data_IF_182516764898
#
_entry.id   IF_182516764898
#
_cell.length_a   1.000
_cell.length_b   1.000
_cell.length_c   1.000
_cell.angle_alpha   90.00
_cell.angle_beta   90.00
_cell.angle_gamma   90.00
#
_symmetry.space_group_name_H-M   'P 1'
#
loop_
_entity.id
_entity.type
_entity.pdbx_description
1 polymer ?
#
# COMPACT_ATOMS: atom_id res chain seq x y z
N UNK A 1 -6.54 -53.35 -43.12
CA UNK A 1 -6.48 -52.37 -42.13
C UNK A 1 -5.44 -52.94 -40.85
N UNK A 2 -3.96 -51.62 -40.85
CA UNK A 2 -2.90 -51.93 -40.21
C UNK A 2 -3.49 -51.05 -38.76
N UNK A 3 -3.56 -51.77 -37.51
CA UNK A 3 -3.77 -50.82 -36.15
C UNK A 3 -2.14 -50.03 -36.10
N UNK A 4 -2.54 -48.99 -35.63
CA UNK A 4 -1.10 -47.98 -35.24
C UNK A 4 -1.36 -48.24 -33.77
N UNK A 5 -0.27 -48.78 -32.87
CA UNK A 5 -0.27 -48.83 -31.53
C UNK A 5 0.86 -47.16 -31.04
N UNK A 6 0.00 -46.20 -30.98
CA UNK A 6 0.52 -44.81 -30.36
C UNK A 6 1.30 -45.47 -29.22
N UNK A 7 2.30 -45.64 -29.13
CA UNK A 7 3.44 -45.42 -27.83
C UNK A 7 2.98 -44.16 -26.94
N UNK A 8 2.59 -44.31 -26.00
CA UNK A 8 2.45 -43.15 -24.91
C UNK A 8 4.34 -43.52 -24.19
N UNK A 9 4.63 -42.58 -24.52
CA UNK A 9 6.20 -42.64 -23.97
C UNK A 9 6.60 -42.14 -22.57
N UNK A 10 6.30 -42.85 -21.56
CA UNK A 10 7.76 -42.86 -20.55
C UNK A 10 8.16 -41.41 -19.68
N UNK A 11 7.22 -41.15 -18.47
CA UNK A 11 7.88 -40.38 -17.50
C UNK A 11 9.49 -40.21 -17.57
N UNK A 12 10.15 -39.61 -17.35
CA UNK A 12 11.45 -38.88 -17.14
C UNK A 12 11.59 -37.68 -16.75
N UNK A 13 12.14 -36.82 -15.47
CA UNK A 13 12.64 -35.76 -15.58
C UNK A 13 11.79 -34.35 -15.67
N UNK A 14 10.77 -34.46 -16.52
CA UNK A 14 10.05 -33.19 -16.81
C UNK A 14 8.95 -32.56 -15.32
N UNK A 15 8.26 -33.19 -14.45
CA UNK A 15 7.11 -33.01 -13.63
C UNK A 15 8.09 -31.94 -12.53
N UNK A 16 9.41 -32.60 -12.19
CA UNK A 16 10.49 -31.94 -11.00
C UNK A 16 10.63 -30.39 -11.69
N UNK A 17 10.86 -29.95 -13.22
CA UNK A 17 11.00 -28.74 -13.29
C UNK A 17 10.43 -27.86 -13.43
N UNK A 18 9.17 -28.35 -13.87
CA UNK A 18 7.89 -27.17 -13.91
C UNK A 18 7.38 -26.74 -12.39
N UNK A 19 7.62 -28.33 -11.35
CA UNK A 19 7.19 -27.57 -10.31
C UNK A 19 8.43 -26.72 -9.39
N UNK A 20 9.30 -26.90 -9.75
CA UNK A 20 10.40 -26.33 -9.55
C UNK A 20 10.30 -24.27 -10.06
N UNK A 21 10.35 -24.44 -11.45
CA UNK A 21 9.80 -23.25 -11.91
C UNK A 21 8.77 -22.22 -11.16
N UNK A 22 7.51 -23.43 -10.78
CA UNK A 22 6.37 -22.43 -10.54
C UNK A 22 6.51 -22.00 -9.05
N UNK A 23 7.21 -22.63 -8.67
CA UNK A 23 7.70 -22.55 -7.01
C UNK A 23 8.53 -21.10 -6.76
N UNK A 24 9.56 -21.08 -7.91
CA UNK A 24 10.49 -19.91 -7.89
C UNK A 24 9.74 -18.66 -8.51
N UNK A 25 8.62 -19.05 -9.49
CA UNK A 25 7.77 -17.58 -9.48
C UNK A 25 7.05 -17.16 -8.51
N UNK A 26 6.44 -18.02 -7.90
CA UNK A 26 5.67 -18.18 -6.55
C UNK A 26 6.72 -16.95 -5.49
N UNK A 27 7.37 -17.17 -5.47
CA UNK A 27 8.77 -16.76 -4.53
C UNK A 27 9.22 -15.46 -4.79
N UNK A 28 8.99 -15.07 -6.21
CA UNK A 28 9.63 -13.70 -6.79
C UNK A 28 8.32 -13.03 -6.92
N UNK A 29 7.01 -13.54 -6.69
CA UNK A 29 5.77 -12.61 -6.46
C UNK A 29 6.14 -12.39 -5.39
N UNK A 30 6.03 -12.91 -4.29
CA UNK A 30 5.91 -12.85 -3.00
C UNK A 30 6.93 -11.96 -2.40
N UNK A 31 8.22 -12.42 -3.39
CA UNK A 31 9.28 -11.07 -2.76
C UNK A 31 8.80 -9.74 -3.20
N UNK A 32 8.57 -9.78 -4.31
CA UNK A 32 8.01 -8.47 -5.38
C UNK A 32 6.57 -7.64 -4.37
N UNK A 33 5.93 -8.48 -3.91
CA UNK A 33 4.84 -7.76 -2.96
C UNK A 33 5.67 -7.48 -1.81
N UNK A 34 6.85 -7.81 -1.26
CA UNK A 34 7.35 -8.00 -0.10
C UNK A 34 8.25 -6.57 0.02
N UNK A 35 8.26 -5.93 -1.42
CA UNK A 35 8.88 -4.20 -1.58
C UNK A 35 7.92 -3.34 -1.09
N UNK A 36 7.52 -3.59 0.00
CA UNK A 36 7.32 -1.91 0.75
C UNK A 36 8.18 -1.05 0.03
N UNK A 37 6.98 -0.16 -0.06
CA UNK A 37 8.26 0.95 -1.11
C UNK A 37 9.02 1.96 -0.23
N UNK A 38 9.53 2.47 -1.24
CA UNK A 38 11.40 2.90 -0.47
C UNK A 38 11.10 3.39 1.36
N UNK A 39 11.50 3.45 1.80
CA UNK A 39 11.60 3.79 3.80
C UNK A 39 11.82 5.25 3.35
N UNK A 40 12.15 6.37 3.24
CA UNK A 40 12.73 7.53 3.94
C UNK A 40 12.42 7.83 5.18
N UNK A 41 12.84 7.89 6.19
CA UNK A 41 12.93 7.66 7.74
C UNK A 41 13.15 7.05 8.59
N UNK A 42 14.69 6.78 8.80
CA UNK A 42 14.98 6.13 10.00
C UNK A 42 14.61 6.65 11.21
N UNK A 43 13.38 6.68 11.90
CA UNK A 43 13.19 7.17 13.25
C UNK A 43 12.31 6.41 13.59
N UNK A 44 12.51 5.72 14.97
CA UNK A 44 11.91 4.17 15.34
C UNK A 44 10.24 3.98 15.17
N UNK A 45 10.17 2.70 14.59
CA UNK A 45 8.90 2.12 14.80
C UNK A 45 7.42 2.68 14.71
N UNK A 46 7.24 3.77 14.72
CA UNK A 46 6.15 3.94 14.41
C UNK A 46 6.55 5.09 13.77
N UNK A 47 5.34 4.78 12.57
CA UNK A 47 5.34 5.93 11.16
C UNK A 47 3.99 6.24 11.97
N UNK A 48 3.55 7.17 10.92
CA UNK A 48 2.13 7.80 10.95
C UNK A 48 1.60 8.67 10.01
N UNK A 49 0.59 7.94 9.15
CA UNK A 49 -0.10 7.95 7.92
C UNK A 49 -0.66 9.50 7.84
N UNK A 50 -0.63 9.98 6.83
CA UNK A 50 -0.88 11.28 6.72
C UNK A 50 -1.49 11.92 5.10
N UNK A 51 -3.24 11.95 5.48
CA UNK A 51 -3.70 12.13 4.54
C UNK A 51 -3.81 14.04 4.06
N UNK A 52 -3.16 14.42 2.74
CA UNK A 52 -2.75 16.06 2.60
C UNK A 52 -3.31 16.08 1.37
N UNK A 53 -4.38 17.39 1.60
CA UNK A 53 -4.53 17.71 0.48
C UNK A 53 -3.88 18.62 -0.19
N UNK A 54 -3.30 18.48 -1.53
CA UNK A 54 -2.62 18.51 -2.58
C UNK A 54 -2.16 20.18 -2.41
N UNK A 55 -3.01 20.99 -2.30
CA UNK A 55 -3.00 22.20 -1.92
C UNK A 55 -2.45 23.23 -0.95
N UNK A 56 -2.24 22.09 0.12
CA UNK A 56 -1.46 22.68 1.66
C UNK A 56 0.20 21.46 1.56
N UNK A 57 0.04 21.18 0.90
CA UNK A 57 1.80 20.09 0.62
C UNK A 57 2.51 20.95 0.74
N UNK A 58 3.17 22.10 0.80
CA UNK A 58 4.41 22.51 0.95
C UNK A 58 4.19 23.25 1.94
N UNK A 59 3.43 23.57 2.65
CA UNK A 59 3.40 23.64 4.34
C UNK A 59 3.16 22.72 5.37
N UNK A 60 2.66 21.65 4.91
CA UNK A 60 2.59 20.31 5.46
C UNK A 60 4.09 19.64 5.56
N UNK A 61 4.79 19.82 4.34
CA UNK A 61 6.02 18.83 4.23
C UNK A 61 6.88 19.96 5.38
N UNK A 62 7.14 21.14 5.27
CA UNK A 62 7.76 21.88 6.05
C UNK A 62 7.24 21.92 7.84
N UNK A 63 6.41 21.66 7.88
CA UNK A 63 5.86 21.13 9.18
C UNK A 63 6.01 19.74 9.63
N UNK A 64 5.94 18.44 8.92
CA UNK A 64 5.94 17.25 9.16
C UNK A 64 8.14 17.06 9.05
N UNK A 65 8.61 17.78 8.68
CA UNK A 65 10.19 17.58 8.75
C UNK A 65 10.69 17.91 10.26
N UNK A 66 9.88 18.79 10.54
CA UNK A 66 10.29 19.65 11.73
C UNK A 66 9.51 18.30 12.96
N UNK A 67 8.50 18.22 12.73
CA UNK A 67 7.78 17.06 13.54
C UNK A 67 8.29 15.95 14.13
N UNK A 68 9.18 15.24 13.06
CA UNK A 68 9.82 14.04 12.74
C UNK A 68 11.03 14.23 13.68
N UNK A 69 11.54 15.44 13.87
CA UNK A 69 12.79 15.90 14.61
C UNK A 69 12.66 16.13 15.73
N UNK A 70 11.78 16.54 16.30
CA UNK A 70 11.02 17.07 17.11
C UNK A 70 10.70 15.79 18.17
N UNK A 71 9.86 14.58 17.82
CA UNK A 71 8.78 13.14 17.89
C UNK A 71 9.59 12.50 17.57
N UNK A 72 10.67 12.29 16.68
CA UNK A 72 11.09 10.72 16.63
C UNK A 72 10.42 9.91 16.18
N UNK A 73 9.15 10.42 15.48
CA UNK A 73 7.80 9.58 14.63
C UNK A 73 8.12 10.03 13.39
N UNK A 74 8.38 8.97 12.01
CA UNK A 74 8.14 9.01 10.78
C UNK A 74 6.83 9.49 10.11
N UNK A 75 6.47 10.37 8.99
CA UNK A 75 5.51 10.87 8.43
C UNK A 75 5.25 10.60 7.50
N UNK A 76 4.34 9.33 7.05
CA UNK A 76 4.07 9.42 5.72
C UNK A 76 2.85 10.21 5.06
N UNK A 77 3.46 10.90 3.91
CA UNK A 77 2.36 11.76 3.50
C UNK A 77 1.36 11.25 2.08
N UNK A 78 0.59 11.13 1.84
CA UNK A 78 -0.25 11.25 1.01
C UNK A 78 -0.91 12.06 0.21
N UNK A 79 -0.77 12.61 -1.16
CA UNK A 79 -1.51 13.42 -1.67
C UNK A 79 -3.07 13.55 -2.82
N UNK A 80 -3.36 14.24 -2.55
CA UNK A 80 -4.72 14.14 -3.16
C UNK A 80 -5.92 15.40 -3.44
N UNK A 81 -6.70 15.28 -3.88
CA UNK A 81 -7.48 16.05 -3.46
C UNK A 81 -8.48 15.95 -2.16
N UNK A 82 -9.08 16.78 -1.64
CA UNK A 82 -10.07 16.57 -0.04
C UNK A 82 -11.12 15.66 -0.11
N UNK A 83 -11.79 15.71 -1.32
CA UNK A 83 -12.88 15.01 -1.67
C UNK A 83 -12.20 13.63 -1.58
N UNK A 84 -11.70 13.36 -2.66
CA UNK A 84 -10.62 12.07 -2.89
C UNK A 84 -10.27 11.60 -1.43
N UNK A 85 -9.50 12.01 -0.64
CA UNK A 85 -9.22 11.22 0.49
C UNK A 85 -10.21 11.12 1.61
N UNK A 86 -11.50 11.99 1.74
CA UNK A 86 -12.51 11.75 2.58
C UNK A 86 -13.07 10.35 2.05
N UNK A 87 -13.43 10.21 1.01
CA UNK A 87 -13.77 9.11 0.57
C UNK A 87 -13.14 7.72 0.40
N UNK A 88 -11.67 7.95 0.61
CA UNK A 88 -10.64 6.84 0.98
C UNK A 88 -11.15 6.34 2.78
N UNK A 89 -10.85 7.66 3.38
CA UNK A 89 -11.40 7.27 5.03
C UNK A 89 -12.29 6.63 4.80
N UNK A 90 -13.52 7.25 4.52
CA UNK A 90 -14.59 6.32 4.24
C UNK A 90 -14.79 4.91 3.77
N UNK A 91 -14.21 4.84 2.79
CA UNK A 91 -13.89 3.19 2.28
C UNK A 91 -12.92 2.35 3.34
N UNK A 92 -12.05 2.97 3.61
CA UNK A 92 -11.00 2.78 5.01
C UNK A 92 -11.83 2.18 6.26
N UNK A 93 -12.64 2.83 6.94
CA UNK A 93 -13.52 2.83 7.77
C UNK A 93 -14.71 1.59 7.16
N UNK A 94 -15.71 1.81 6.35
CA UNK A 94 -16.42 0.65 5.85
C UNK A 94 -15.79 -0.81 5.65
N UNK A 95 -14.52 -0.64 4.94
CA UNK A 95 -13.50 -2.11 5.09
C UNK A 95 -13.09 -2.73 6.59
N UNK A 96 -13.54 -1.87 7.75
CA UNK A 96 -12.81 -1.97 9.31
C UNK A 96 -10.75 -1.77 9.35
N UNK A 97 -10.81 -0.70 8.36
CA UNK A 97 -9.08 -0.70 8.01
C UNK A 97 -8.92 0.71 8.58
N UNK A 98 -8.28 1.05 9.28
CA UNK A 98 -8.08 2.41 10.10
C UNK A 98 -6.72 2.55 9.34
N UNK A 99 -6.48 3.16 7.70
CA UNK A 99 -5.12 3.34 7.31
C UNK A 99 -4.16 4.87 7.70
N UNK A 100 -4.88 6.02 8.23
CA UNK A 100 -4.69 7.15 8.14
C UNK A 100 -5.11 7.72 9.42
N UNK A 101 -3.58 7.87 10.07
CA UNK A 101 -3.54 8.80 11.64
C UNK A 101 -4.37 10.05 11.25
N UNK A 102 -4.22 11.13 10.24
CA UNK A 102 -4.63 12.10 10.20
C UNK A 102 -5.22 12.31 9.07
N UNK A 103 -5.66 13.45 8.84
CA UNK A 103 -6.87 14.12 7.66
C UNK A 103 -6.76 15.82 7.90
N UNK A 104 -5.51 16.07 6.72
CA UNK A 104 -5.43 17.84 6.48
C UNK A 104 -5.92 17.89 4.99
N UNK A 105 -7.28 18.33 5.34
CA UNK A 105 -7.92 19.30 4.21
C UNK A 105 -7.19 20.59 3.64
N UNK A 106 -7.98 20.80 2.65
CA UNK A 106 -7.79 21.98 2.08
C UNK A 106 -8.43 23.29 2.55
N UNK A 107 -9.48 22.71 3.27
CA UNK A 107 -10.30 24.30 3.71
C UNK A 107 -11.56 23.15 5.20
N UNK A 108 -11.63 24.39 6.43
CA UNK A 108 -12.65 23.72 7.27
C UNK A 108 -13.69 22.54 6.95
N UNK A 109 -14.49 23.18 5.68
CA UNK A 109 -16.08 22.60 5.41
C UNK A 109 -15.63 20.90 5.31
N UNK A 110 -15.02 20.35 4.33
CA UNK A 110 -14.30 19.05 4.69
C UNK A 110 -14.16 18.22 5.87
N UNK A 111 -13.45 19.10 6.96
CA UNK A 111 -13.33 18.47 7.93
C UNK A 111 -15.19 18.07 9.10
N UNK A 112 -15.58 19.39 8.68
CA UNK A 112 -16.81 19.22 9.15
C UNK A 112 -17.50 18.09 8.75
N UNK A 113 -17.70 17.81 7.36
CA UNK A 113 -18.46 16.82 6.58
C UNK A 113 -17.93 15.51 6.94
N UNK A 114 -16.98 15.41 7.21
CA UNK A 114 -15.65 14.43 7.14
C UNK A 114 -16.20 13.73 8.78
N UNK A 115 -16.12 14.56 9.80
CA UNK A 115 -16.65 14.15 11.10
C UNK A 115 -18.05 14.48 11.38
N UNK A 116 -18.97 14.45 10.31
CA UNK A 116 -20.23 14.73 10.48
C UNK A 116 -20.94 12.95 9.38
N UNK A 117 -19.66 12.30 9.05
CA UNK A 117 -19.64 11.25 8.29
C UNK A 117 -19.31 10.46 9.59
N UNK A 118 -19.01 10.76 10.61
CA UNK A 118 -18.38 9.98 12.04
C UNK A 118 -16.73 9.85 11.59
N UNK A 119 -16.38 10.72 10.49
CA UNK A 119 -14.80 10.16 10.42
C UNK A 119 -13.55 10.60 11.21
#
# INVERSE_FOLDING_TARGET
>A
MSESPHQYGRRSGNGLWLLVATAAVVVLLVFLMRDDGPQTGQGGDREMLVYCAAGVKKAVEEIAGKFEQEVGVSVALEYASSGVLANKLKTDRESGIDRADVYIPADYLYTERAAADGL
#
